data_IF_494439352114
#
_entry.id   IF_494439352114
#
_cell.length_a   1.000
_cell.length_b   1.000
_cell.length_c   1.000
_cell.angle_alpha   90.00
_cell.angle_beta   90.00
_cell.angle_gamma   90.00
#
_symmetry.space_group_name_H-M   'P 1'
#
loop_
_entity.id
_entity.type
_entity.pdbx_description
1 polymer ?
#
# COMPACT_ATOMS: atom_id res chain seq x y z
N UNK A 1 -3.02 4.26 30.12
CA UNK A 1 -2.40 3.58 30.48
C UNK A 1 -1.20 3.65 30.51
N UNK A 2 -0.21 4.07 31.80
CA UNK A 2 1.06 3.92 32.10
C UNK A 2 1.74 2.69 31.58
N UNK A 3 1.68 1.51 31.80
CA UNK A 3 2.34 0.48 32.21
C UNK A 3 2.47 0.16 30.51
N UNK A 4 0.93 0.60 29.32
CA UNK A 4 1.13 -0.39 27.99
C UNK A 4 2.34 1.51 27.35
N UNK A 5 1.82 2.24 27.97
CA UNK A 5 2.91 3.57 27.02
C UNK A 5 4.56 3.09 27.40
N UNK A 6 4.69 2.51 28.56
CA UNK A 6 6.39 1.44 29.37
C UNK A 6 6.30 0.34 28.08
N UNK A 7 5.50 -0.13 27.42
CA UNK A 7 6.03 -0.99 26.28
C UNK A 7 5.54 -0.51 25.36
N UNK A 8 5.78 0.34 24.76
CA UNK A 8 4.95 0.88 23.53
C UNK A 8 6.27 1.80 22.91
N UNK A 9 6.21 1.11 21.81
CA UNK A 9 7.51 2.21 20.71
C UNK A 9 6.32 3.15 19.62
N UNK A 10 6.64 3.90 19.46
CA UNK A 10 5.92 4.43 18.39
C UNK A 10 6.57 4.92 17.13
N UNK A 11 6.32 4.33 15.92
CA UNK A 11 7.02 4.28 15.20
C UNK A 11 6.18 5.01 13.52
N UNK A 12 6.98 6.59 12.87
CA UNK A 12 6.19 7.25 12.35
C UNK A 12 6.90 7.85 11.48
N UNK A 13 6.73 8.48 10.47
CA UNK A 13 7.69 9.21 9.57
C UNK A 13 6.76 9.91 8.12
N UNK A 14 7.19 10.69 7.44
CA UNK A 14 7.67 11.63 7.13
C UNK A 14 6.85 10.67 5.16
N UNK A 15 7.20 9.77 4.76
CA UNK A 15 7.33 8.96 3.42
C UNK A 15 5.65 9.03 3.02
N UNK A 16 4.48 8.88 3.82
CA UNK A 16 3.50 8.59 3.51
C UNK A 16 2.52 10.08 3.50
N UNK A 17 2.28 10.37 5.21
CA UNK A 17 1.67 11.91 4.70
C UNK A 17 2.14 12.99 4.16
N UNK A 18 3.71 13.07 3.76
CA UNK A 18 4.39 14.03 3.25
C UNK A 18 4.92 13.88 1.40
N UNK A 19 4.33 12.52 1.01
CA UNK A 19 4.74 12.14 -0.34
C UNK A 19 6.33 12.59 -0.37
N UNK A 20 7.00 12.36 0.88
CA UNK A 20 8.34 12.35 1.30
C UNK A 20 9.04 11.03 1.16
N UNK A 21 8.44 10.18 0.06
CA UNK A 21 9.33 8.29 0.05
C UNK A 21 10.55 8.15 0.16
N UNK A 22 11.15 9.51 -0.88
CA UNK A 22 12.62 9.75 -1.77
C UNK A 22 13.68 10.10 -0.34
N UNK A 23 13.22 11.06 0.72
CA UNK A 23 13.94 11.58 1.45
C UNK A 23 13.91 10.81 2.81
N UNK A 24 13.57 9.30 2.72
CA UNK A 24 14.08 8.41 3.36
C UNK A 24 14.25 9.20 5.22
N UNK A 25 13.02 9.89 5.84
CA UNK A 25 13.14 10.08 7.14
C UNK A 25 11.86 9.60 8.07
N UNK A 26 12.09 8.64 8.62
CA UNK A 26 11.08 8.43 10.11
C UNK A 26 11.77 8.61 11.52
N UNK A 27 10.77 8.00 12.61
CA UNK A 27 11.37 8.78 13.59
C UNK A 27 10.43 7.62 14.69
N UNK A 28 11.19 7.40 16.10
CA UNK A 28 10.18 6.60 16.50
C UNK A 28 10.64 7.56 18.00
N UNK A 29 9.22 7.08 19.21
CA UNK A 29 9.10 7.40 20.36
C UNK A 29 8.61 6.47 21.14
N UNK A 30 9.63 6.22 22.30
CA UNK A 30 9.08 5.04 23.14
C UNK A 30 10.20 5.33 24.75
N UNK A 31 9.82 3.93 25.07
CA UNK A 31 10.61 4.27 26.72
C UNK A 31 12.63 4.33 26.41
N UNK A 32 13.19 5.60 27.04
CA UNK A 32 14.51 6.30 27.01
C UNK A 32 15.55 4.68 26.92
N UNK A 33 15.68 3.96 28.05
CA UNK A 33 16.23 2.87 27.31
C UNK A 33 16.53 2.24 26.27
N UNK A 34 15.12 2.22 25.68
CA UNK A 34 15.07 1.64 24.34
C UNK A 34 15.57 2.03 23.37
N UNK A 35 15.72 3.40 23.24
CA UNK A 35 15.74 4.90 22.16
C UNK A 35 17.00 4.94 22.08
N UNK A 36 17.62 4.59 23.45
CA UNK A 36 19.74 4.80 23.55
C UNK A 36 19.78 3.28 22.65
N UNK A 37 19.27 1.99 23.22
CA UNK A 37 19.86 1.24 22.31
C UNK A 37 19.53 1.02 21.10
N UNK A 38 18.71 1.76 20.54
CA UNK A 38 18.36 1.77 19.22
C UNK A 38 19.70 3.32 18.75
N UNK A 39 19.44 4.43 19.26
CA UNK A 39 20.62 5.01 18.75
C UNK A 39 22.17 4.73 18.42
N UNK A 40 22.43 3.73 19.82
CA UNK A 40 23.74 3.20 19.66
C UNK A 40 24.06 1.88 18.66
N UNK A 41 22.90 1.46 17.71
CA UNK A 41 22.75 0.79 16.84
C UNK A 41 22.70 1.70 15.47
N UNK A 42 22.39 2.15 15.67
CA UNK A 42 21.96 3.48 14.08
C UNK A 42 23.53 4.07 14.29
N UNK A 43 24.12 4.59 15.25
CA UNK A 43 25.77 5.13 15.44
C UNK A 43 26.59 4.20 14.77
N UNK A 44 26.54 2.99 14.53
CA UNK A 44 27.22 1.98 14.01
C UNK A 44 26.81 1.48 12.74
N UNK A 45 25.41 1.74 12.25
CA UNK A 45 25.30 1.06 11.02
C UNK A 45 24.64 2.17 9.90
N UNK A 46 24.72 3.57 10.27
CA UNK A 46 24.00 4.89 9.37
C UNK A 46 24.65 6.29 9.55
N UNK A 47 25.39 6.05 11.01
CA UNK A 47 25.53 7.32 11.70
C UNK A 47 23.95 8.42 12.48
N UNK A 48 23.83 8.79 10.97
CA UNK A 48 22.88 9.97 11.29
C UNK A 48 22.09 10.21 9.86
N UNK A 49 20.60 10.48 9.63
CA UNK A 49 19.98 10.38 8.61
C UNK A 49 20.25 11.80 7.48
N UNK A 50 19.98 12.11 6.63
CA UNK A 50 20.67 12.54 5.78
C UNK A 50 20.06 14.30 6.21
N UNK A 51 21.04 15.07 5.87
CA UNK A 51 20.49 16.47 6.73
C UNK A 51 20.32 17.40 5.89
N UNK A 52 20.14 17.37 4.92
CA UNK A 52 18.94 18.58 4.03
C UNK A 52 17.89 17.52 4.33
N UNK A 53 17.28 16.29 4.31
CA UNK A 53 16.07 16.39 4.62
C UNK A 53 15.22 15.87 5.88
N UNK A 54 16.49 16.04 6.84
CA UNK A 54 16.17 16.61 8.67
C UNK A 54 15.67 18.30 8.69
N UNK A 55 16.44 19.01 7.63
CA UNK A 55 15.56 20.07 7.69
C UNK A 55 14.40 20.19 6.87
N UNK A 56 13.98 19.51 5.95
CA UNK A 56 12.82 19.63 5.00
C UNK A 56 11.74 18.80 6.05
N UNK A 57 12.21 17.76 6.81
CA UNK A 57 11.62 17.22 7.73
C UNK A 57 10.71 18.02 8.78
N UNK A 58 11.48 19.11 9.46
CA UNK A 58 11.30 20.39 10.26
C UNK A 58 9.93 21.39 9.48
N UNK A 59 10.37 21.33 8.71
CA UNK A 59 9.20 22.31 7.36
C UNK A 59 8.27 21.84 7.52
N UNK A 60 8.48 20.36 6.99
CA UNK A 60 7.14 19.58 7.04
C UNK A 60 5.87 19.23 8.07
N UNK A 61 6.94 18.82 9.64
CA UNK A 61 5.95 19.32 10.73
C UNK A 61 5.63 20.16 10.94
N UNK A 62 6.44 21.22 10.87
CA UNK A 62 6.02 22.64 11.57
C UNK A 62 4.82 23.83 10.70
N UNK A 63 5.39 23.63 9.05
CA UNK A 63 5.02 24.48 8.61
C UNK A 63 3.50 24.12 8.27
N UNK A 64 2.50 24.72 7.33
CA UNK A 64 1.06 24.39 6.82
C UNK A 64 1.19 22.90 6.54
N UNK A 65 -0.16 22.98 7.04
CA UNK A 65 -0.87 21.15 7.00
C UNK A 65 -1.89 21.05 6.15
N UNK A 66 -2.37 22.09 5.90
CA UNK A 66 -3.47 21.72 4.71
C UNK A 66 -3.75 21.21 3.22
N UNK A 67 -2.81 20.95 3.03
CA UNK A 67 -2.12 20.11 1.86
C UNK A 67 -2.57 18.63 2.17
N UNK A 68 -2.43 18.11 3.57
CA UNK A 68 -2.97 16.60 3.76
C UNK A 68 -4.28 16.73 4.04
N UNK A 69 -4.93 17.37 4.28
CA UNK A 69 -6.66 17.65 3.85
C UNK A 69 -6.36 17.40 2.30
N UNK A 70 -6.21 18.14 1.40
CA UNK A 70 -6.26 17.90 -0.21
C UNK A 70 -5.68 16.10 -0.53
N UNK A 71 -4.71 15.69 0.23
CA UNK A 71 -4.43 14.31 -0.76
C UNK A 71 -5.33 13.73 0.34
N UNK A 72 -5.76 13.73 0.96
CA UNK A 72 -6.86 12.71 1.86
C UNK A 72 -8.53 12.61 0.98
N UNK A 73 -8.84 13.52 0.72
CA UNK A 73 -9.63 13.90 0.24
C UNK A 73 -9.25 13.10 -1.59
N UNK A 74 -8.19 13.54 -1.89
CA UNK A 74 -7.94 12.97 -3.47
C UNK A 74 -7.79 11.44 -3.13
N UNK A 75 -7.07 10.78 -2.23
CA UNK A 75 -7.06 9.41 -2.17
C UNK A 75 -8.37 9.33 -1.50
N UNK A 76 -9.71 9.22 -1.02
CA UNK A 76 -10.81 8.66 -1.11
C UNK A 76 -11.62 8.65 -2.46
N UNK A 77 -11.15 9.97 -3.12
CA UNK A 77 -11.98 9.64 -4.59
C UNK A 77 -11.48 8.39 -5.08
N UNK A 78 -9.88 8.20 -5.10
CA UNK A 78 -9.59 6.94 -6.31
C UNK A 78 -9.78 5.67 -5.22
N UNK A 79 -10.00 5.81 -4.00
CA UNK A 79 -10.39 4.37 -2.82
C UNK A 79 -12.23 3.93 -3.78
N UNK A 80 -12.66 5.05 -3.23
CA UNK A 80 -14.48 4.99 -3.60
C UNK A 80 -14.16 4.54 -5.18
N UNK A 81 -13.77 4.79 -6.17
CA UNK A 81 -13.73 4.55 -7.72
C UNK A 81 -13.49 3.29 -7.56
N UNK A 82 -12.20 3.29 -7.50
CA UNK A 82 -11.56 1.44 -7.49
C UNK A 82 -12.52 0.51 -7.10
N UNK A 83 -12.15 0.59 -5.21
CA UNK A 83 -13.27 -0.74 -4.55
C UNK A 83 -14.96 -0.80 -5.33
N UNK A 84 -15.57 0.16 -5.89
CA UNK A 84 -16.85 0.22 -6.64
C UNK A 84 -16.38 -0.58 -7.89
N UNK A 85 -15.38 -0.21 -8.85
CA UNK A 85 -14.86 -0.87 -9.90
C UNK A 85 -14.94 -2.40 -10.03
N UNK A 86 -13.67 -2.51 -8.77
CA UNK A 86 -13.34 -4.32 -8.13
C UNK A 86 -14.50 -4.85 -7.97
N UNK A 87 -15.26 -4.64 -7.38
CA UNK A 87 -16.89 -5.45 -6.32
C UNK A 87 -17.63 -5.38 -7.78
N UNK A 88 -17.48 -4.56 -8.87
CA UNK A 88 -18.10 -5.02 -9.97
C UNK A 88 -18.03 -6.41 -10.85
N UNK A 89 -16.41 -6.60 -10.86
CA UNK A 89 -15.89 -7.46 -11.28
C UNK A 89 -16.69 -9.18 -10.60
N UNK A 90 -17.16 -10.07 -11.52
CA UNK A 90 -17.25 -11.61 -11.06
C UNK A 90 -15.97 -12.38 -10.27
N UNK A 91 -16.74 -12.79 -9.55
CA UNK A 91 -15.25 -13.58 -8.63
C UNK A 91 -14.18 -12.74 -7.93
N UNK A 92 -14.40 -11.34 -8.02
CA UNK A 92 -13.87 -10.37 -6.91
C UNK A 92 -14.46 -9.48 -5.71
N UNK A 93 -13.89 -9.70 -4.66
CA UNK A 93 -14.76 -9.19 -3.48
C UNK A 93 -13.62 -8.13 -2.57
N UNK A 94 -13.82 -7.21 -2.34
CA UNK A 94 -13.05 -5.95 -1.73
C UNK A 94 -13.61 -5.20 -0.69
N UNK A 95 -13.19 -5.40 0.55
CA UNK A 95 -13.60 -4.84 1.82
C UNK A 95 -13.46 -2.94 1.47
N UNK A 96 -14.18 -2.17 2.14
CA UNK A 96 -13.45 -1.12 1.40
C UNK A 96 -12.89 -0.39 3.09
N UNK A 97 -10.96 0.16 2.50
CA UNK A 97 -10.23 0.39 3.29
C UNK A 97 -10.84 1.46 4.53
N UNK A 98 -10.36 1.61 5.35
CA UNK A 98 -10.35 2.85 6.65
C UNK A 98 -9.71 4.07 6.79
N UNK A 99 -8.46 3.18 5.75
CA UNK A 99 -7.23 4.10 5.83
C UNK A 99 -5.99 3.61 4.78
N UNK A 100 -4.55 4.32 4.58
CA UNK A 100 -3.92 3.86 3.62
C UNK A 100 -4.29 4.39 2.28
N UNK A 101 -3.33 3.37 1.59
CA UNK A 101 -3.91 3.62 -0.15
C UNK A 101 -3.85 2.56 -0.64
N UNK A 102 -4.29 1.06 -0.72
CA UNK A 102 -4.14 0.32 -0.77
C UNK A 102 -5.45 -1.18 -0.47
N UNK A 103 -6.06 -1.58 -1.80
CA UNK A 103 -6.81 -2.41 -1.90
C UNK A 103 -6.31 -4.15 -1.56
N UNK A 104 -7.42 -4.39 -1.43
CA UNK A 104 -6.96 -5.91 -1.08
C UNK A 104 -8.27 -6.64 -1.02
N UNK A 105 -8.95 -6.84 -2.18
CA UNK A 105 -9.96 -7.58 -2.83
C UNK A 105 -9.33 -9.28 -2.68
N UNK A 106 -10.53 -9.62 -2.29
CA UNK A 106 -10.30 -11.67 -2.08
C UNK A 106 -11.03 -11.75 -3.52
N UNK A 107 -9.85 -12.85 -4.22
CA UNK A 107 -9.98 -13.32 -5.95
C UNK A 107 -10.19 -14.46 -6.35
N UNK A 108 -10.27 -15.37 -4.82
CA UNK A 108 -10.10 -16.84 -5.07
C UNK A 108 -11.27 -17.50 -5.71
N UNK A 109 -12.45 -16.76 -5.65
CA UNK A 109 -13.22 -17.70 -6.74
C UNK A 109 -13.00 -17.60 -8.25
N UNK A 110 -11.74 -16.96 -8.75
CA UNK A 110 -10.96 -17.22 -9.77
C UNK A 110 -10.18 -18.11 -9.96
N UNK A 111 -9.83 -19.12 -8.96
CA UNK A 111 -8.89 -20.02 -8.85
C UNK A 111 -10.12 -21.80 -9.40
N UNK A 112 -9.40 -22.34 -10.56
CA UNK A 112 -9.72 -23.35 -11.00
C UNK A 112 -9.81 -22.68 -12.46
N UNK A 113 -9.79 -21.60 -12.94
CA UNK A 113 -10.57 -20.71 -14.44
C UNK A 113 -8.87 -20.94 -14.80
N UNK A 114 -9.09 -21.05 -16.10
CA UNK A 114 -7.95 -21.01 -17.00
C UNK A 114 -8.13 -19.74 -18.21
N UNK A 115 -6.42 -19.32 -19.07
CA UNK A 115 -6.63 -18.92 -20.08
C UNK A 115 -5.48 -18.97 -20.50
N UNK A 116 -5.25 -19.60 -22.42
CA UNK A 116 -4.76 -20.06 -23.17
C UNK A 116 -4.29 -21.58 -22.69
N UNK A 117 -4.45 -22.46 -21.95
CA UNK A 117 -4.06 -23.77 -20.91
C UNK A 117 -3.57 -23.68 -19.46
N UNK A 118 -3.09 -22.09 -19.26
CA UNK A 118 -2.80 -22.11 -18.16
C UNK A 118 -3.67 -21.82 -16.76
N UNK A 119 -3.80 -22.66 -15.87
CA UNK A 119 -4.84 -22.29 -14.95
C UNK A 119 -4.33 -21.79 -14.22
N UNK A 120 -5.17 -20.48 -13.03
CA UNK A 120 -5.05 -20.05 -11.93
C UNK A 120 -5.06 -20.80 -10.66
N UNK A 121 -4.03 -21.11 -9.69
CA UNK A 121 -4.61 -21.85 -8.63
C UNK A 121 -3.80 -21.21 -7.94
N UNK A 122 -3.55 -19.68 -7.47
CA UNK A 122 -3.07 -19.04 -6.51
C UNK A 122 -2.89 -17.63 -6.88
N UNK A 123 -2.53 -16.94 -5.98
CA UNK A 123 -2.78 -15.08 -5.97
C UNK A 123 -1.10 -15.01 -6.78
N UNK A 124 -0.19 -15.75 -6.49
CA UNK A 124 0.45 -15.53 -7.57
C UNK A 124 0.29 -15.37 -9.36
N UNK A 125 -0.43 -16.56 -9.23
CA UNK A 125 -1.00 -16.83 -10.71
C UNK A 125 -2.07 -16.12 -11.28
N UNK A 126 -2.88 -15.24 -10.23
CA UNK A 126 -3.63 -14.31 -10.51
C UNK A 126 -2.66 -12.83 -11.43
N UNK A 127 -1.33 -12.66 -10.58
CA UNK A 127 -0.80 -11.48 -10.70
C UNK A 127 -0.30 -11.54 -11.74
N UNK A 128 0.73 -13.14 -12.11
CA UNK A 128 1.06 -13.16 -13.21
C UNK A 128 0.63 -13.15 -14.60
N UNK A 129 -0.73 -13.33 -14.00
CA UNK A 129 -1.83 -13.80 -15.22
C UNK A 129 -2.34 -11.85 -15.70
N UNK A 130 -2.77 -11.08 -14.91
CA UNK A 130 -2.81 -9.98 -15.22
C UNK A 130 -1.52 -9.23 -15.50
N UNK A 131 -0.55 -9.18 -15.37
CA UNK A 131 0.98 -8.99 -16.01
C UNK A 131 0.95 -9.23 -17.18
N UNK A 132 1.29 -10.23 -17.31
CA UNK A 132 1.50 -10.72 -18.85
C UNK A 132 0.01 -10.48 -19.72
N UNK A 133 -1.23 -10.95 -19.55
CA UNK A 133 -2.34 -10.69 -20.61
C UNK A 133 -2.91 -9.61 -20.49
N UNK A 134 -3.00 -8.25 -19.75
CA UNK A 134 -3.77 -7.42 -19.09
C UNK A 134 -2.32 -6.09 -18.96
N UNK A 135 -1.13 -6.30 -18.69
CA UNK A 135 -0.19 -5.36 -18.71
C UNK A 135 -0.24 -4.63 -17.20
N UNK A 136 -1.10 -5.41 -16.26
CA UNK A 136 -1.72 -4.61 -14.97
C UNK A 136 -0.26 -5.35 -13.73
N UNK A 137 0.34 -4.59 -13.28
CA UNK A 137 1.05 -5.16 -11.93
C UNK A 137 0.58 -4.79 -10.62
N UNK A 138 0.73 -6.33 -10.07
CA UNK A 138 0.05 -5.99 -8.86
C UNK A 138 1.18 -6.80 -8.14
N UNK A 139 0.49 -6.85 -6.41
CA UNK A 139 1.42 -7.81 -5.54
C UNK A 139 0.45 -8.95 -5.00
N UNK A 140 0.73 -10.00 -5.16
CA UNK A 140 0.01 -11.45 -4.72
C UNK A 140 -0.11 -11.63 -3.27
N UNK A 141 -1.12 -11.53 -2.73
CA UNK A 141 -1.57 -11.76 -1.49
C UNK A 141 -1.04 -12.74 -0.46
N UNK A 142 -0.16 -13.96 -1.13
CA UNK A 142 0.46 -14.86 -0.27
C UNK A 142 1.46 -14.18 -0.08
N UNK A 143 2.77 -12.86 -0.30
CA UNK A 143 3.30 -12.07 0.17
C UNK A 143 3.16 -11.53 1.34
N UNK A 144 1.53 -11.44 1.70
CA UNK A 144 1.09 -10.97 3.46
C UNK A 144 0.16 -11.80 3.80
N UNK A 145 0.94 -13.44 3.94
CA UNK A 145 0.09 -14.22 4.43
C UNK A 145 -1.27 -14.71 4.25
N UNK A 146 -1.79 -14.25 3.03
CA UNK A 146 -3.54 -14.71 2.73
C UNK A 146 -3.03 -14.51 1.04
N UNK A 147 -3.24 -16.08 0.43
CA UNK A 147 -3.23 -16.39 -0.92
C UNK A 147 -4.59 -16.63 -1.39
N UNK A 148 -5.31 -15.75 -0.54
CA UNK A 148 -6.65 -15.43 -1.73
C UNK A 148 -6.86 -13.94 -2.23
N UNK A 149 -5.82 -13.12 -2.06
CA UNK A 149 -6.11 -11.66 -2.06
C UNK A 149 -4.96 -11.80 -2.77
N UNK A 150 -4.82 -10.30 -3.68
CA UNK A 150 -4.22 -9.80 -4.10
C UNK A 150 -4.06 -7.73 -3.96
N UNK A 151 -2.71 -7.36 -3.92
CA UNK A 151 -3.20 -6.13 -3.47
C UNK A 151 -2.81 -4.75 -4.57
N UNK A 152 -3.59 -3.89 -4.91
CA UNK A 152 -3.48 -2.96 -5.53
C UNK A 152 -3.57 -1.19 -4.60
N UNK A 153 -2.62 -0.62 -5.31
CA UNK A 153 -2.17 0.53 -4.49
C UNK A 153 -2.96 1.24 -5.55
N UNK A 154 -3.80 2.41 -5.21
CA UNK A 154 -4.47 3.56 -5.81
C UNK A 154 -3.84 5.40 -5.69
N UNK A 155 -2.40 5.06 -5.08
CA UNK A 155 -1.82 6.30 -4.89
C UNK A 155 -1.18 6.27 -6.56
N UNK A 156 -2.02 6.97 -7.52
CA UNK A 156 -1.82 7.04 -9.05
C UNK A 156 -2.95 8.27 -9.27
N UNK A 157 -2.79 8.47 -10.46
CA UNK A 157 -4.13 8.58 -11.29
C UNK A 157 -5.32 8.04 -11.09
N UNK A 158 -6.34 8.93 -11.44
CA UNK A 158 -7.55 7.89 -11.62
C UNK A 158 -7.98 7.51 -12.86
N UNK A 159 -7.02 8.45 -14.01
CA UNK A 159 -7.02 7.82 -15.13
C UNK A 159 -6.25 6.29 -15.12
N UNK A 160 -4.74 6.61 -15.02
CA UNK A 160 -4.47 4.84 -14.57
C UNK A 160 -5.06 4.03 -13.96
N UNK A 161 -5.64 4.82 -12.82
CA UNK A 161 -6.62 3.52 -11.97
C UNK A 161 -7.96 3.10 -12.68
N UNK A 162 -8.71 3.84 -13.48
CA UNK A 162 -9.70 3.71 -14.59
C UNK A 162 -9.15 2.75 -15.73
N UNK A 163 -7.78 2.77 -16.40
CA UNK A 163 -7.66 2.01 -17.50
C UNK A 163 -7.47 1.03 -16.48
N UNK A 164 -6.32 0.57 -15.41
CA UNK A 164 -5.81 -0.34 -14.75
C UNK A 164 -7.33 -1.61 -14.39
N UNK A 165 -7.99 -0.71 -13.87
CA UNK A 165 -9.41 -1.62 -13.23
C UNK A 165 -10.20 -2.43 -14.85
N UNK A 166 -10.34 -1.73 -15.96
CA UNK A 166 -10.64 -1.97 -16.91
C UNK A 166 -9.85 -3.40 -17.47
N UNK A 167 -8.71 -3.04 -18.02
CA UNK A 167 -7.90 -3.81 -17.86
C UNK A 167 -8.24 -5.55 -17.42
N UNK A 168 -8.13 -5.67 -16.08
CA UNK A 168 -8.73 -6.03 -15.19
C UNK A 168 -10.07 -6.96 -15.53
N UNK A 169 -10.99 -5.87 -15.70
CA UNK A 169 -11.88 -6.38 -16.02
C UNK A 169 -12.24 -7.26 -17.39
N UNK A 170 -11.77 -7.00 -18.59
CA UNK A 170 -11.55 -7.49 -18.89
C UNK A 170 -10.67 -8.96 -19.61
N UNK A 171 -9.84 -8.95 -18.51
CA UNK A 171 -8.70 -10.02 -18.58
C UNK A 171 -9.72 -11.36 -17.23
N UNK A 172 -10.19 -11.07 -16.39
CA UNK A 172 -10.84 -11.77 -15.82
C UNK A 172 -12.10 -12.65 -16.50
N UNK A 173 -12.72 -11.36 -17.72
CA UNK A 173 -13.96 -12.02 -18.39
C UNK A 173 -13.59 -12.91 -19.31
N UNK A 174 -11.98 -13.01 -20.07
CA UNK A 174 -11.29 -14.28 -21.15
C UNK A 174 -11.24 -15.89 -20.07
N UNK A 175 -11.35 -15.68 -18.26
CA UNK A 175 -11.08 -16.97 -18.14
C UNK A 175 -12.35 -17.74 -18.00
N UNK A 176 -12.08 -19.19 -18.26
CA UNK A 176 -13.14 -19.78 -18.83
C UNK A 176 -12.88 -20.85 -17.47
#
# INVERSE_FOLDING_TARGET
DKAMKAKTIVVNGLSKSYAMTGWRIGFAAGPAEIIKAMTTIQSQSTSNPTSIAQKAAVEALTGPQDFIQTMRTEFDRRRRFLIGELNAIPGMHCLTPTGAFYAFPNASALYGKSSGGKTISSSSDIALYLLEQAQVALVHGGAFGDDRHIRLSYATSVEEIKKGVGRIKEAVQRLS
#
